data_IF_913092127276
#
_entry.id   IF_913092127276
#
_cell.length_a   1.000
_cell.length_b   1.000
_cell.length_c   1.000
_cell.angle_alpha   90.00
_cell.angle_beta   90.00
_cell.angle_gamma   90.00
#
_symmetry.space_group_name_H-M   'P 1'
#
loop_
_entity.id
_entity.type
_entity.pdbx_description
1 polymer ?
#
# COMPACT_ATOMS: atom_id res chain seq x y z
N UNK A 1 -7.59 7.53 14.01
CA UNK A 1 -6.63 6.15 13.86
C UNK A 1 -5.79 6.32 13.32
N UNK A 2 -4.45 5.56 12.81
CA UNK A 2 -3.33 6.31 12.17
C UNK A 2 -2.59 5.05 11.64
N UNK A 3 -2.60 4.84 10.28
CA UNK A 3 -2.49 3.70 9.25
C UNK A 3 -1.10 4.14 8.64
N UNK A 4 -0.05 3.06 8.49
CA UNK A 4 0.88 3.31 7.39
C UNK A 4 0.93 2.17 6.62
N UNK A 5 1.86 2.50 5.08
CA UNK A 5 1.88 1.89 4.30
C UNK A 5 3.13 2.29 3.41
N UNK A 6 4.14 1.24 3.04
CA UNK A 6 5.38 1.81 2.39
C UNK A 6 4.83 2.34 1.14
N UNK A 7 6.30 3.32 0.56
CA UNK A 7 5.93 3.72 -0.56
C UNK A 7 7.38 3.32 -1.38
N UNK A 8 7.57 2.81 -2.35
CA UNK A 8 8.42 2.59 -3.55
C UNK A 8 8.10 1.56 -3.55
N UNK A 9 8.99 0.97 -4.73
CA UNK A 9 9.87 -0.48 -4.95
C UNK A 9 10.98 -1.03 -4.62
N UNK A 10 11.13 -2.26 -4.56
CA UNK A 10 11.91 -2.78 -3.94
C UNK A 10 12.76 -3.36 -4.96
N UNK A 11 14.03 -2.78 -4.72
CA UNK A 11 15.14 -3.37 -6.05
C UNK A 11 16.74 -3.33 -5.65
N UNK A 12 17.51 -3.77 -6.18
CA UNK A 12 18.73 -4.53 -5.64
C UNK A 12 20.27 -3.28 -6.42
N UNK A 13 20.77 -3.20 -5.72
CA UNK A 13 22.04 -2.51 -6.60
C UNK A 13 23.04 -3.49 -7.24
N UNK A 14 24.26 -3.46 -7.99
CA UNK A 14 25.02 -3.55 -8.89
C UNK A 14 25.29 -4.81 -7.60
N UNK A 15 25.80 -4.58 -6.39
CA UNK A 15 26.53 -5.22 -5.31
C UNK A 15 25.51 -5.96 -4.81
N UNK A 16 24.25 -6.05 -4.93
CA UNK A 16 22.95 -7.05 -4.45
C UNK A 16 22.25 -6.26 -2.99
N UNK A 17 22.49 -4.81 -2.62
CA UNK A 17 22.54 -4.23 -1.84
C UNK A 17 20.71 -3.80 -1.83
N UNK A 18 20.25 -3.72 -0.75
CA UNK A 18 18.60 -3.46 -0.79
C UNK A 18 18.37 -1.78 -0.95
N UNK A 19 17.83 -1.53 -1.65
CA UNK A 19 17.41 -0.37 -2.43
C UNK A 19 15.91 -0.37 -2.64
N UNK A 20 15.16 0.89 -2.32
CA UNK A 20 13.77 1.26 -2.67
C UNK A 20 13.73 2.11 -3.48
N UNK A 21 13.69 2.12 -5.04
CA UNK A 21 12.52 3.10 -5.94
C UNK A 21 11.72 4.23 -5.36
N UNK A 22 11.59 5.18 -4.97
CA UNK A 22 10.32 6.10 -4.86
C UNK A 22 10.46 7.57 -5.29
N UNK A 23 9.77 7.83 -6.10
CA UNK A 23 9.35 9.23 -6.93
C UNK A 23 10.71 8.88 -7.63
N UNK A 24 10.59 8.50 -8.18
CA UNK A 24 12.27 8.60 -9.34
C UNK A 24 13.59 8.75 -8.45
N UNK A 25 14.11 8.65 -7.28
CA UNK A 25 14.99 8.68 -6.13
C UNK A 25 15.47 6.98 -5.65
N UNK A 26 16.60 7.07 -6.02
CA UNK A 26 16.95 5.42 -5.28
C UNK A 26 17.76 6.03 -3.83
N UNK A 27 16.58 4.83 -2.78
CA UNK A 27 17.32 4.95 -1.38
C UNK A 27 17.56 3.33 -1.05
N UNK A 28 19.04 3.51 -0.08
CA UNK A 28 19.28 2.71 0.56
C UNK A 28 18.96 2.30 1.96
N UNK A 29 18.26 1.40 2.04
CA UNK A 29 17.77 0.84 3.55
C UNK A 29 18.98 0.27 4.13
N UNK A 30 19.30 0.30 5.10
CA UNK A 30 19.69 -0.89 6.26
C UNK A 30 19.31 -1.49 7.94
N UNK A 31 19.60 -2.31 8.15
CA UNK A 31 19.26 -2.79 9.35
C UNK A 31 17.62 -2.95 9.64
N UNK A 32 17.06 -2.54 10.67
CA UNK A 32 15.77 -1.84 10.68
C UNK A 32 14.82 -1.10 10.16
N UNK A 33 15.20 -0.02 9.11
CA UNK A 33 14.53 0.38 7.95
C UNK A 33 14.25 -0.81 7.14
N UNK A 34 14.80 -1.69 6.59
CA UNK A 34 14.66 -3.11 5.85
C UNK A 34 13.28 -3.52 6.14
N UNK A 35 13.00 -3.88 7.62
CA UNK A 35 12.20 -4.56 8.00
C UNK A 35 10.74 -4.31 8.34
N UNK A 36 11.06 -2.73 8.73
CA UNK A 36 9.73 -1.65 8.46
C UNK A 36 9.08 -1.44 7.47
N UNK A 37 10.17 -1.49 6.31
CA UNK A 37 9.68 -0.69 5.27
C UNK A 37 8.75 -2.18 4.71
N UNK A 38 9.88 -3.14 4.56
CA UNK A 38 9.42 -5.07 4.02
C UNK A 38 7.72 -5.24 4.61
N UNK A 39 7.85 -4.55 6.35
CA UNK A 39 6.08 -5.31 6.93
C UNK A 39 5.24 -4.05 6.36
N UNK A 40 5.69 -3.11 5.77
CA UNK A 40 4.65 -1.98 5.48
C UNK A 40 4.40 -2.15 3.72
N UNK A 41 5.03 -2.73 2.90
CA UNK A 41 4.65 -3.39 1.42
C UNK A 41 3.45 -3.81 1.17
N UNK A 42 2.84 -3.42 0.68
CA UNK A 42 1.86 -3.85 0.51
C UNK A 42 0.58 -4.71 1.26
N UNK A 43 1.05 -3.34 2.27
CA UNK A 43 -0.22 -3.63 3.81
C UNK A 43 -0.38 -2.01 3.92
N UNK A 44 -1.61 -2.43 4.93
CA UNK A 44 -1.86 -1.52 5.51
C UNK A 44 -1.99 -1.47 7.08
N UNK A 45 -1.10 -1.09 7.84
CA UNK A 45 -0.84 -1.11 9.17
C UNK A 45 -1.13 -0.46 10.48
N UNK A 46 -2.19 -1.01 11.01
CA UNK A 46 -2.31 0.51 12.24
C UNK A 46 -1.14 0.66 13.10
N UNK A 47 -1.11 1.51 13.19
CA UNK A 47 0.36 1.98 14.49
C UNK A 47 0.27 1.22 15.68
N UNK A 48 -0.69 1.13 16.07
CA UNK A 48 -0.33 0.22 17.13
C UNK A 48 -0.47 -1.20 17.12
N UNK A 49 -0.95 -1.88 16.40
CA UNK A 49 -0.22 -3.31 15.78
C UNK A 49 1.41 -3.14 14.67
N UNK A 50 2.06 -2.12 14.55
CA UNK A 50 3.12 -1.89 13.72
C UNK A 50 4.01 -2.74 14.33
N UNK A 51 4.70 -2.68 15.94
CA UNK A 51 5.29 -3.45 16.05
C UNK A 51 5.36 -4.91 16.38
N UNK A 52 4.67 -5.48 16.62
CA UNK A 52 3.81 -6.78 16.69
C UNK A 52 3.87 -7.46 15.15
N UNK A 53 3.61 -6.52 14.11
CA UNK A 53 3.87 -7.22 12.85
C UNK A 53 5.27 -6.80 12.15
N UNK A 54 6.24 -6.15 12.21
CA UNK A 54 7.69 -5.99 11.96
C UNK A 54 8.33 -7.23 12.54
N UNK A 55 7.67 -7.39 14.28
CA UNK A 55 8.40 -8.65 15.37
C UNK A 55 8.07 -9.62 14.83
N UNK A 56 6.95 -9.98 13.95
CA UNK A 56 6.31 -10.91 13.58
C UNK A 56 7.17 -11.42 12.14
N UNK A 57 7.43 -10.66 11.35
CA UNK A 57 7.97 -10.48 10.08
C UNK A 57 9.83 -11.07 10.88
N UNK A 58 9.85 -10.49 11.49
CA UNK A 58 11.65 -11.37 11.98
C UNK A 58 11.57 -12.51 12.34
N UNK A 59 10.34 -13.13 12.81
CA UNK A 59 10.10 -14.63 13.71
C UNK A 59 10.37 -14.51 14.86
N UNK A 60 10.15 -13.53 15.42
CA UNK A 60 10.27 -13.82 16.67
C UNK A 60 8.88 -13.78 17.44
N UNK A 61 8.28 -14.18 17.11
CA UNK A 61 6.60 -13.96 17.67
C UNK A 61 6.83 -16.07 17.74
N UNK A 62 7.24 -16.51 16.70
CA UNK A 62 7.12 -18.22 17.08
C UNK A 62 7.82 -18.73 17.90
N UNK A 63 8.87 -18.56 18.20
CA UNK A 63 10.23 -19.22 19.64
C UNK A 63 9.18 -19.54 20.84
N UNK A 64 8.38 -20.12 20.83
CA UNK A 64 7.69 -20.83 22.64
C UNK A 64 8.83 -21.45 22.73
N UNK A 65 9.41 -21.61 23.18
CA UNK A 65 10.42 -22.53 24.06
C UNK A 65 11.29 -21.48 24.77
N UNK A 66 11.26 -21.76 26.26
CA UNK A 66 11.44 -21.57 27.24
C UNK A 66 11.66 -19.64 28.29
N UNK A 67 11.03 -19.85 29.59
CA UNK A 67 11.04 -18.66 29.84
C UNK A 67 12.00 -18.01 30.16
N UNK A 68 11.57 -16.48 30.41
CA UNK A 68 13.16 -15.25 31.00
C UNK A 68 13.64 -15.08 30.21
N UNK A 69 13.22 -13.63 29.75
CA UNK A 69 14.09 -12.84 29.47
C UNK A 69 14.75 -12.76 28.32
N UNK A 70 14.05 -13.00 26.65
CA UNK A 70 14.37 -12.90 25.82
C UNK A 70 13.90 -11.25 25.75
N UNK A 71 14.83 -10.56 26.02
CA UNK A 71 15.19 -9.08 25.68
C UNK A 71 14.53 -8.44 24.57
N UNK A 72 13.78 -7.81 24.39
CA UNK A 72 13.38 -7.54 22.97
C UNK A 72 14.38 -6.78 22.45
N UNK A 73 15.39 -7.81 21.57
CA UNK A 73 17.12 -7.09 21.33
C UNK A 73 16.52 -6.09 20.55
N UNK A 74 15.71 -5.95 19.22
CA UNK A 74 14.64 -4.28 19.10
C UNK A 74 14.20 -3.74 19.97
N UNK A 75 14.54 -2.71 20.30
CA UNK A 75 13.76 -1.69 21.25
C UNK A 75 12.69 -0.95 19.91
N UNK A 76 11.20 -0.91 21.06
CA UNK A 76 10.30 -0.12 20.55
C UNK A 76 10.62 1.16 19.99
N UNK A 77 11.74 1.80 20.45
CA UNK A 77 12.01 3.04 20.25
C UNK A 77 12.97 3.45 18.81
N UNK A 78 13.16 2.01 18.69
CA UNK A 78 14.29 1.93 17.51
C UNK A 78 13.13 1.82 16.55
N UNK A 79 12.15 1.00 16.22
CA UNK A 79 11.28 0.86 15.50
C UNK A 79 10.23 2.06 14.90
N UNK A 80 10.12 3.31 16.25
CA UNK A 80 9.17 4.01 15.90
C UNK A 80 10.56 5.38 15.38
N UNK A 81 12.00 5.45 15.43
CA UNK A 81 12.79 5.97 14.96
C UNK A 81 13.66 5.74 13.33
N UNK A 82 12.79 4.33 13.33
CA UNK A 82 12.84 3.91 11.86
C UNK A 82 11.53 4.47 11.13
N UNK A 83 10.74 4.50 11.35
CA UNK A 83 9.47 4.76 11.05
C UNK A 83 9.12 6.27 10.58
N UNK A 84 9.94 7.22 11.93
CA UNK A 84 9.95 8.91 12.05
C UNK A 84 10.96 8.91 11.06
N UNK A 85 12.24 8.45 10.70
CA UNK A 85 13.31 8.69 9.61
C UNK A 85 12.48 8.12 8.00
N UNK A 86 11.58 6.88 7.90
CA UNK A 86 11.30 6.63 6.77
C UNK A 86 9.90 7.73 5.90
N UNK A 87 9.04 7.96 7.15
CA UNK A 87 8.50 9.01 6.79
C UNK A 87 8.49 10.23 6.27
N UNK A 88 9.88 10.92 6.75
CA UNK A 88 10.62 12.19 6.73
C UNK A 88 11.58 12.13 5.34
N UNK A 89 11.82 10.70 4.66
CA UNK A 89 12.01 10.07 3.04
C UNK A 89 10.82 9.87 2.20
N UNK A 90 9.65 9.87 2.13
CA UNK A 90 8.90 9.57 1.59
C UNK A 90 8.43 7.83 1.37
N UNK A 91 9.33 7.32 2.06
CA UNK A 91 9.55 5.88 1.94
C UNK A 91 7.89 5.34 2.81
N UNK A 92 7.79 5.87 3.54
CA UNK A 92 6.40 5.42 4.24
C UNK A 92 5.42 6.41 3.75
N UNK A 93 4.13 6.39 3.94
CA UNK A 93 3.23 7.46 3.95
C UNK A 93 2.04 6.73 5.10
N UNK A 94 1.37 7.83 5.69
CA UNK A 94 0.64 7.76 6.75
C UNK A 94 -1.01 8.38 6.38
N UNK A 95 -2.09 7.33 7.00
CA UNK A 95 -3.71 8.18 6.76
C UNK A 95 -3.92 8.27 8.20
N UNK A 96 -4.98 9.23 8.20
CA UNK A 96 -5.67 9.60 9.47
C UNK A 96 -6.74 9.48 9.25
N UNK A 97 -7.78 8.89 10.38
CA UNK A 97 -9.61 8.83 10.55
C UNK A 97 -10.19 8.52 11.77
N UNK A 98 -11.68 8.42 11.77
CA UNK A 98 -12.05 7.86 12.72
C UNK A 98 -12.01 6.72 12.60
N UNK A 99 -11.99 5.90 11.69
CA UNK A 99 -12.23 4.28 11.36
C UNK A 99 -10.83 4.12 10.94
N UNK A 100 -10.41 2.65 10.32
CA UNK A 100 -9.46 2.07 9.54
C UNK A 100 -9.79 2.36 8.10
N UNK A 101 -11.28 2.26 7.96
CA UNK A 101 -11.50 2.67 6.47
C UNK A 101 -11.28 3.99 6.12
N UNK A 102 -11.83 5.14 6.78
CA UNK A 102 -10.83 6.62 7.12
C UNK A 102 -10.01 6.67 6.76
N UNK A 103 -8.72 5.95 7.41
CA UNK A 103 -7.20 6.18 7.37
C UNK A 103 -7.29 5.55 6.21
N UNK A 104 -7.39 4.59 5.76
CA UNK A 104 -6.75 4.13 4.05
C UNK A 104 -7.79 4.78 3.18
N UNK A 105 -8.83 5.36 3.28
CA UNK A 105 -9.34 6.24 2.23
C UNK A 105 -7.94 7.57 2.30
N UNK A 106 -8.34 8.48 3.40
CA UNK A 106 -7.22 9.34 3.60
C UNK A 106 -5.96 9.22 2.99
N UNK A 107 -5.21 7.75 3.37
CA UNK A 107 -3.88 7.55 2.73
C UNK A 107 -3.93 7.31 1.01
N UNK A 108 -5.01 6.99 0.65
CA UNK A 108 -5.04 6.38 -0.84
C UNK A 108 -5.11 7.98 -1.79
N UNK A 109 -5.82 8.88 -1.37
CA UNK A 109 -6.31 10.45 -2.32
C UNK A 109 -5.02 11.35 -1.91
N UNK A 110 -3.80 10.92 -0.91
CA UNK A 110 -2.75 11.49 -1.12
C UNK A 110 -1.46 10.85 -1.41
N UNK A 111 -1.81 9.69 -2.11
CA UNK A 111 -0.87 9.22 -3.38
C UNK A 111 -0.64 8.84 -4.85
N UNK A 112 0.62 9.07 -5.02
CA UNK A 112 0.64 8.06 -6.39
C UNK A 112 0.65 6.82 -6.68
N UNK A 113 0.10 5.92 -7.22
CA UNK A 113 -0.32 4.45 -7.75
C UNK A 113 0.04 3.99 -8.99
N UNK A 114 1.17 2.83 -9.20
CA UNK A 114 1.47 2.83 -10.35
C UNK A 114 1.22 1.50 -10.46
N UNK A 115 1.09 0.61 -11.81
CA UNK A 115 0.83 -0.76 -12.16
C UNK A 115 2.24 -1.49 -11.54
N UNK A 116 2.20 -2.44 -10.28
CA UNK A 116 3.61 -3.61 -10.65
C UNK A 116 3.65 -4.47 -11.64
N UNK A 117 4.43 -3.76 -12.45
CA UNK A 117 4.19 -4.65 -13.89
C UNK A 117 5.94 -6.03 -13.19
N UNK A 118 5.10 -6.71 -12.50
CA UNK A 118 6.10 -8.19 -12.42
C UNK A 118 5.82 -8.62 -13.28
N UNK A 119 6.93 -9.27 -14.62
CA UNK A 119 7.08 -9.63 -15.69
C UNK A 119 6.06 -11.12 -15.39
N UNK A 120 5.46 -11.79 -16.37
CA UNK A 120 4.57 -12.57 -16.55
C UNK A 120 5.25 -14.05 -16.55
N UNK A 121 6.75 -13.74 -16.72
CA UNK A 121 7.70 -14.94 -16.19
C UNK A 121 7.92 -15.12 -15.15
N UNK A 122 8.30 -14.17 -13.99
CA UNK A 122 8.62 -14.09 -12.90
C UNK A 122 7.05 -14.51 -12.26
N UNK A 123 6.18 -14.33 -12.85
CA UNK A 123 4.52 -14.61 -12.50
C UNK A 123 4.73 -16.18 -12.41
N UNK A 124 5.09 -16.97 -13.24
CA UNK A 124 4.95 -18.05 -13.79
C UNK A 124 5.79 -18.57 -13.29
N UNK A 125 7.45 -18.33 -12.94
CA UNK A 125 8.32 -18.90 -12.30
C UNK A 125 7.89 -19.22 -11.09
N UNK A 126 7.28 -18.24 -9.96
CA UNK A 126 6.70 -18.24 -9.17
C UNK A 126 5.88 -19.42 -8.57
N UNK A 127 4.67 -19.25 -9.28
CA UNK A 127 3.61 -20.71 -9.97
C UNK A 127 4.59 -22.00 -10.24
N UNK A 128 5.39 -21.85 -10.99
CA UNK A 128 6.50 -23.49 -11.01
C UNK A 128 7.25 -23.93 -9.46
N UNK A 129 7.84 -22.61 -9.07
CA UNK A 129 8.15 -23.28 -7.91
C UNK A 129 7.23 -23.83 -7.26
N UNK A 130 6.06 -22.73 -6.56
CA UNK A 130 4.92 -23.31 -5.86
C UNK A 130 4.20 -24.76 -6.12
N UNK A 131 4.63 -25.15 -7.35
CA UNK A 131 3.94 -26.47 -7.65
C UNK A 131 4.88 -27.17 -7.67
N UNK A 132 6.03 -27.22 -7.72
CA UNK A 132 7.23 -28.04 -7.12
C UNK A 132 7.19 -28.57 -6.04
N UNK A 133 6.38 -27.49 -4.87
CA UNK A 133 6.65 -27.90 -3.43
C UNK A 133 5.27 -28.11 -2.95
N UNK A 134 4.12 -28.18 -4.45
CA UNK A 134 3.02 -29.36 -3.50
C UNK A 134 1.91 -28.30 -3.21
N UNK A 135 2.13 -27.02 -3.78
CA UNK A 135 0.92 -26.42 -3.28
C UNK A 135 -0.39 -26.41 -4.24
N UNK A 136 -1.29 -26.31 -3.63
CA UNK A 136 -2.78 -26.21 -4.75
C UNK A 136 -2.45 -24.87 -5.81
N UNK A 137 -3.19 -25.37 -6.88
CA UNK A 137 -3.15 -24.40 -8.00
C UNK A 137 -4.07 -23.39 -7.88
N UNK A 138 -5.03 -23.86 -7.03
CA UNK A 138 -6.65 -23.16 -7.22
C UNK A 138 -6.09 -21.14 -5.86
N UNK A 139 -5.58 -21.55 -5.40
CA UNK A 139 -4.81 -20.77 -4.16
C UNK A 139 -3.85 -19.84 -4.72
N UNK A 140 -2.54 -20.50 -5.91
CA UNK A 140 -2.36 -19.56 -6.92
C UNK A 140 -2.80 -18.97 -8.47
N UNK A 141 -3.57 -19.19 -8.69
CA UNK A 141 -4.71 -18.59 -9.84
C UNK A 141 -5.41 -17.59 -9.10
N UNK A 142 -5.77 -17.05 -7.79
CA UNK A 142 -6.68 -16.15 -7.68
C UNK A 142 -6.10 -15.35 -7.49
N UNK A 143 -4.83 -14.65 -7.46
CA UNK A 143 -3.86 -13.64 -7.43
C UNK A 143 -3.13 -13.19 -8.70
N UNK A 144 -3.50 -14.45 -9.87
CA UNK A 144 -3.23 -14.67 -11.02
C UNK A 144 -3.89 -13.79 -11.85
N UNK A 145 -5.30 -14.51 -11.64
CA UNK A 145 -6.48 -13.82 -12.29
C UNK A 145 -6.88 -12.15 -12.36
N UNK A 146 -6.91 -11.50 -13.42
CA UNK A 146 -7.29 -10.53 -13.56
C UNK A 146 -8.88 -10.33 -14.19
N UNK A 147 -9.97 -9.58 -13.84
CA UNK A 147 -10.78 -9.23 -14.16
C UNK A 147 -10.93 -8.37 -15.34
N UNK A 148 -11.87 -8.20 -15.92
CA UNK A 148 -12.03 -6.68 -17.12
C UNK A 148 -11.72 -5.32 -16.73
N UNK A 149 -12.66 -5.32 -15.38
CA UNK A 149 -12.30 -3.89 -14.48
C UNK A 149 -11.04 -3.46 -13.88
N UNK A 150 -10.55 -4.41 -13.67
CA UNK A 150 -9.04 -4.82 -12.67
C UNK A 150 -8.25 -3.90 -14.20
N UNK A 151 -8.25 -4.77 -15.14
CA UNK A 151 -7.21 -4.44 -15.98
C UNK A 151 -7.46 -2.90 -16.88
N UNK A 152 -9.05 -2.39 -16.90
CA UNK A 152 -9.16 -0.93 -17.48
C UNK A 152 -8.65 -0.30 -16.29
N UNK A 153 -9.05 -0.57 -14.92
CA UNK A 153 -8.51 -0.06 -14.10
C UNK A 153 -7.11 0.56 -14.10
N UNK A 154 -6.14 -0.82 -14.04
CA UNK A 154 -4.88 -0.51 -14.54
C UNK A 154 -4.06 0.36 -15.17
N UNK A 155 -4.74 0.14 -16.90
CA UNK A 155 -4.39 0.90 -17.73
C UNK A 155 -4.85 2.20 -17.19
N UNK A 156 -6.17 2.57 -16.84
CA UNK A 156 -6.09 4.12 -16.29
C UNK A 156 -4.97 4.78 -15.44
N UNK A 157 -4.58 3.94 -14.24
CA UNK A 157 -3.78 4.14 -13.24
C UNK A 157 -1.78 4.29 -13.80
N UNK A 158 -2.00 3.37 -15.06
CA UNK A 158 -0.68 3.76 -15.99
C UNK A 158 -0.23 5.31 -16.55
N UNK A 159 -1.38 5.37 -16.55
CA UNK A 159 -1.63 6.97 -17.27
C UNK A 159 -0.96 8.28 -16.64
N UNK A 160 -2.11 8.29 -15.26
CA UNK A 160 -1.85 9.06 -14.23
C UNK A 160 -1.49 8.68 -13.28
N UNK A 161 -1.38 7.74 -12.41
CA UNK A 161 -1.58 7.32 -11.40
C UNK A 161 -1.74 8.01 -10.30
N UNK A 162 -2.53 9.00 -10.42
CA UNK A 162 -3.49 9.81 -9.78
C UNK A 162 -5.07 9.58 -9.10
N UNK A 163 -5.15 8.77 -8.29
CA UNK A 163 -6.34 8.72 -7.74
C UNK A 163 -7.27 9.73 -7.52
N UNK A 164 -6.96 10.64 -7.31
CA UNK A 164 -8.12 12.16 -7.33
C UNK A 164 -8.75 12.43 -8.58
N UNK A 165 -7.77 12.33 -9.75
CA UNK A 165 -7.88 12.63 -10.98
C UNK A 165 -9.20 11.88 -11.48
N UNK A 166 -8.49 10.42 -11.49
CA UNK A 166 -9.82 9.16 -12.03
C UNK A 166 -10.94 9.37 -11.01
N UNK A 167 -10.87 9.75 -9.82
CA UNK A 167 -12.19 10.30 -9.40
C UNK A 167 -13.35 11.38 -9.71
N UNK A 168 -12.52 12.49 -10.25
CA UNK A 168 -12.96 13.58 -10.25
C UNK A 168 -13.69 13.05 -11.80
N UNK A 169 -12.80 12.02 -13.06
CA UNK A 169 -13.67 11.74 -14.35
C UNK A 169 -15.15 11.09 -14.00
N UNK A 170 -14.93 10.12 -12.73
CA UNK A 170 -15.90 9.07 -12.44
C UNK A 170 -17.32 10.26 -12.26
N UNK A 171 -16.87 11.43 -11.20
CA UNK A 171 -17.88 12.03 -10.77
C UNK A 171 -18.15 12.96 -12.26
N UNK A 172 -17.77 13.36 -13.16
CA UNK A 172 -17.78 14.04 -14.22
C UNK A 172 -19.06 13.14 -15.19
N UNK A 173 -18.80 12.04 -15.58
CA UNK A 173 -19.24 11.25 -15.85
C UNK A 173 -21.13 11.28 -15.17
N UNK A 174 -21.03 11.05 -13.71
CA UNK A 174 -22.61 10.86 -13.14
C UNK A 174 -22.51 12.14 -13.55
N UNK A 175 -22.51 13.12 -12.96
CA UNK A 175 -22.65 14.61 -13.51
C UNK A 175 -23.73 14.95 -14.59
N UNK A 176 -22.70 14.22 -16.28
CA UNK A 176 -23.37 14.87 -17.46
C UNK A 176 -24.24 13.62 -18.03
N UNK A 177 -24.74 12.36 -16.70
CA UNK A 177 -25.74 11.33 -16.79
C UNK A 177 -27.07 11.78 -16.08
N UNK A 178 -26.83 12.67 -15.02
CA UNK A 178 -27.76 12.71 -14.19
C UNK A 178 -28.58 13.81 -14.12
N UNK A 179 -29.85 13.84 -14.20
CA UNK A 179 -30.95 14.88 -14.19
C UNK A 179 -30.53 15.69 -13.08
N UNK A 180 -30.42 17.53 -13.93
CA UNK A 180 -30.54 18.17 -12.47
C UNK A 180 -30.88 18.56 -11.57
N UNK A 181 -32.45 18.15 -11.28
CA UNK A 181 -33.55 17.44 -10.23
C UNK A 181 -32.83 16.35 -9.46
N UNK A 182 -31.89 15.47 -10.11
CA UNK A 182 -31.77 14.08 -8.85
C UNK A 182 -29.96 14.91 -8.59
N UNK A 183 -29.64 15.97 -8.96
CA UNK A 183 -28.06 16.19 -8.72
C UNK A 183 -28.49 17.58 -7.34
N UNK A 184 -29.76 17.91 -6.99
CA UNK A 184 -29.89 18.76 -5.60
C UNK A 184 -30.24 17.73 -4.36
N UNK A 185 -30.32 16.38 -5.03
CA UNK A 185 -31.26 15.30 -3.50
C UNK A 185 -30.05 15.14 -3.01
N UNK A 186 -29.79 14.77 -1.62
CA UNK A 186 -29.01 13.96 -0.54
C UNK A 186 -28.31 12.62 -0.85
N UNK A 187 -29.38 12.09 -1.59
CA UNK A 187 -29.03 10.57 -2.79
C UNK A 187 -28.19 11.02 -3.34
N UNK A 188 -28.11 11.79 -4.20
CA UNK A 188 -26.61 12.71 -4.99
C UNK A 188 -25.45 12.40 -4.08
N UNK A 189 -25.21 13.19 -3.11
CA UNK A 189 -23.99 13.28 -2.20
C UNK A 189 -23.84 11.25 -1.90
N UNK A 190 -24.95 10.71 -1.70
CA UNK A 190 -24.40 9.37 -0.98
C UNK A 190 -24.33 8.42 -2.16
N UNK A 191 -24.85 8.59 -3.46
CA UNK A 191 -24.18 7.96 -4.62
C UNK A 191 -22.84 8.32 -4.95
N UNK A 192 -22.05 9.50 -4.70
CA UNK A 192 -20.66 10.04 -5.08
C UNK A 192 -19.92 9.56 -4.04
N UNK A 193 -20.18 9.14 -2.67
CA UNK A 193 -19.80 8.67 -1.48
C UNK A 193 -19.46 7.12 -1.88
N UNK A 194 -20.48 6.31 -2.09
CA UNK A 194 -20.97 5.13 -2.80
C UNK A 194 -19.78 4.58 -3.80
N UNK A 195 -19.70 5.77 -4.75
CA UNK A 195 -18.88 5.24 -6.23
C UNK A 195 -17.15 5.48 -5.36
N UNK A 196 -16.89 6.44 -4.57
CA UNK A 196 -15.55 6.54 -4.06
C UNK A 196 -15.15 5.39 -3.79
N UNK A 197 -15.73 4.83 -2.80
CA UNK A 197 -15.86 3.85 -1.52
C UNK A 197 -15.34 2.83 -2.32
N UNK A 198 -16.60 2.18 -3.56
CA UNK A 198 -16.29 1.03 -4.45
C UNK A 198 -14.94 1.59 -5.27
N UNK A 199 -14.88 2.46 -5.74
CA UNK A 199 -13.49 2.91 -6.13
C UNK A 199 -11.72 2.57 -5.96
N UNK A 200 -12.26 3.15 -4.42
CA UNK A 200 -10.86 2.91 -3.48
C UNK A 200 -10.73 1.61 -3.23
N UNK A 201 -11.88 0.75 -2.96
CA UNK A 201 -11.92 -0.52 -2.52
C UNK A 201 -11.30 -1.58 -3.70
N UNK A 202 -11.24 -1.26 -4.92
CA UNK A 202 -10.72 -1.67 -6.25
C UNK A 202 -9.62 -1.44 -6.00
N UNK A 203 -9.39 -0.50 -5.61
CA UNK A 203 -7.57 0.06 -5.56
C UNK A 203 -6.80 -0.52 -4.45
N UNK A 204 -7.34 -0.76 -3.32
CA UNK A 204 -7.33 -1.69 -1.81
C UNK A 204 -6.97 -3.35 -2.57
N UNK A 205 -7.79 -3.97 -3.31
CA UNK A 205 -7.97 -4.86 -3.75
C UNK A 205 -6.67 -5.58 -4.13
N UNK A 206 -6.17 -4.32 -5.63
CA UNK A 206 -5.40 -4.55 -6.48
C UNK A 206 -4.08 -4.18 -5.71
N UNK A 207 -3.95 -3.65 -4.63
CA UNK A 207 -2.43 -3.34 -3.93
C UNK A 207 -2.34 -4.99 -3.12
N UNK A 208 -3.33 -5.05 -2.48
CA UNK A 208 -3.35 -6.43 -1.53
C UNK A 208 -2.60 -7.67 -2.68
N UNK A 209 -3.43 -7.44 -3.99
CA UNK A 209 -2.77 -8.66 -4.72
C UNK A 209 -1.30 -7.93 -5.22
N UNK A 210 -0.62 -7.18 -4.61
CA UNK A 210 0.58 -7.03 -5.48
C UNK A 210 0.70 -6.53 -6.59
N UNK A 211 -0.39 -5.63 -7.41
CA UNK A 211 -0.28 -5.12 -8.71
C UNK A 211 -0.28 -3.93 -8.77
N UNK A 212 -0.67 -3.36 -7.74
CA UNK A 212 0.03 -1.79 -7.52
C UNK A 212 1.07 -1.63 -6.75
N UNK A 213 2.16 -0.64 -6.95
CA UNK A 213 2.87 0.11 -6.02
C UNK A 213 2.59 1.50 -6.13
N UNK A 214 2.29 2.10 -4.43
CA UNK A 214 2.66 3.41 -3.95
C UNK A 214 3.29 4.09 -4.60
N UNK A 215 3.87 5.22 -5.25
CA UNK A 215 5.07 5.46 -6.05
C UNK A 215 5.62 6.22 -5.10
N UNK A 216 5.06 7.36 -4.38
CA UNK A 216 5.55 8.71 -3.71
C UNK A 216 3.73 9.16 -3.46
N UNK A 217 3.95 10.31 -2.99
CA UNK A 217 2.70 11.16 -2.31
C UNK A 217 3.09 12.34 -3.11
N UNK A 218 1.01 12.39 -3.20
CA UNK A 218 0.96 13.92 -3.78
C UNK A 218 1.26 15.27 -3.07
N UNK A 219 2.55 15.67 -3.71
CA UNK A 219 2.63 17.13 -2.96
C UNK A 219 1.60 18.35 -2.49
N UNK A 220 0.74 18.35 -2.25
CA UNK A 220 -0.21 18.84 -1.39
C UNK A 220 -0.39 19.38 -0.14
N UNK A 221 1.19 20.08 -0.18
CA UNK A 221 1.29 20.92 1.31
C UNK A 221 1.26 20.33 2.40
N UNK A 222 2.33 19.36 2.93
CA UNK A 222 2.57 19.07 4.08
C UNK A 222 3.80 18.94 4.12
N UNK A 223 4.93 19.78 4.05
CA UNK A 223 6.64 19.62 5.07
C UNK A 223 6.18 20.16 6.00
N UNK A 224 4.91 20.42 6.63
CA UNK A 224 4.67 21.07 8.13
C UNK A 224 3.71 19.61 9.10
N UNK A 225 4.55 18.44 8.52
CA UNK A 225 4.28 17.44 10.07
C UNK A 225 5.39 16.72 10.30
N UNK A 226 6.53 18.04 10.71
CA UNK A 226 7.13 17.73 12.18
C UNK A 226 6.53 18.42 13.20
N UNK A 227 6.24 17.36 13.84
CA UNK A 227 6.08 17.45 15.86
C UNK A 227 5.43 16.29 16.24
N UNK A 228 6.46 15.36 16.61
CA UNK A 228 6.09 14.20 18.03
C UNK A 228 6.13 13.34 17.98
#
# INVERSE_FOLDING_TARGET
MLIFSAVGKKTTDKKGRFMVEAAGEEYYLVNMEVYVWSALLWDFVERGNLENHVLSLMGQIGRRGEDEELEKTVKSSEIQYCVSRLLRRGLLVCGEGESVEAAVVDLLLKVFVTPNRLTISLRFRALCMGLSHGFSVRGAFSGIFMNENERLLLGKLEQSGNLSLQLEDLYQVLEENAKWTFRLLPEYQELKETIKLDFLLSVVQLYKKKRLIIQGIQENGVREAVCL
#
